data_IF_844160420823
#
_entry.id   IF_844160420823
#
_cell.length_a   1.000
_cell.length_b   1.000
_cell.length_c   1.000
_cell.angle_alpha   90.00
_cell.angle_beta   90.00
_cell.angle_gamma   90.00
#
_symmetry.space_group_name_H-M   'P 1'
#
loop_
_entity.id
_entity.type
_entity.pdbx_description
1 polymer ?
#
# COMPACT_ATOMS: atom_id res chain seq x y z
N UNK A 1 -9.15 -17.33 -21.78
CA UNK A 1 -9.01 -15.88 -22.16
C UNK A 1 -8.32 -14.82 -21.84
N UNK A 2 -8.96 -14.63 -19.78
CA UNK A 2 -8.31 -13.60 -20.01
C UNK A 2 -6.47 -13.81 -18.88
N UNK A 3 -6.29 -15.06 -18.94
CA UNK A 3 -4.71 -15.44 -18.79
C UNK A 3 -3.89 -15.10 -20.38
N UNK A 4 -4.69 -15.22 -21.11
CA UNK A 4 -3.69 -14.78 -22.45
C UNK A 4 -3.33 -12.95 -22.70
N UNK A 5 -5.07 -12.53 -22.52
CA UNK A 5 -4.71 -11.24 -22.34
C UNK A 5 -3.71 -10.34 -21.16
N UNK A 6 -3.57 -11.23 -20.46
CA UNK A 6 -2.53 -10.54 -19.35
C UNK A 6 -1.35 -10.51 -19.04
N UNK A 7 -1.04 -12.01 -20.75
CA UNK A 7 0.42 -12.20 -21.10
C UNK A 7 0.51 -11.57 -22.06
N UNK A 8 -0.18 -10.84 -23.16
CA UNK A 8 -0.22 -9.91 -23.64
C UNK A 8 0.05 -8.57 -23.51
N UNK A 9 -0.55 -7.82 -22.10
CA UNK A 9 -0.72 -6.62 -21.81
C UNK A 9 1.21 -6.34 -21.42
N UNK A 10 1.50 -7.98 -20.87
CA UNK A 10 3.23 -7.53 -20.34
C UNK A 10 3.77 -7.64 -21.74
N UNK A 11 3.52 -8.52 -22.83
CA UNK A 11 4.24 -8.10 -23.59
C UNK A 11 4.07 -6.63 -24.52
N UNK A 12 3.07 -5.99 -24.43
CA UNK A 12 2.57 -5.02 -24.73
C UNK A 12 3.76 -3.82 -24.35
N UNK A 13 3.81 -4.22 -22.84
CA UNK A 13 4.64 -2.80 -22.40
C UNK A 13 5.92 -3.05 -22.57
N UNK A 14 6.42 -4.45 -22.95
CA UNK A 14 7.95 -4.63 -23.47
C UNK A 14 8.16 -4.27 -24.56
N UNK A 15 7.45 -4.93 -25.60
CA UNK A 15 7.64 -4.42 -26.92
C UNK A 15 7.28 -2.41 -27.09
N UNK A 16 7.04 -1.55 -26.47
CA UNK A 16 6.96 -0.04 -25.73
C UNK A 16 7.92 0.36 -26.02
N UNK A 17 8.80 -0.38 -24.95
CA UNK A 17 10.04 0.57 -24.56
C UNK A 17 11.22 -0.24 -25.97
N UNK A 18 11.24 -1.62 -26.39
CA UNK A 18 11.72 -2.39 -27.25
C UNK A 18 11.62 -1.52 -28.94
N UNK A 19 10.45 -1.25 -28.84
CA UNK A 19 9.68 -0.55 -30.09
C UNK A 19 11.31 0.71 -30.52
N UNK A 20 11.01 1.49 -30.50
CA UNK A 20 11.69 2.76 -30.31
C UNK A 20 13.52 2.63 -30.77
N UNK A 21 14.04 1.51 -29.84
CA UNK A 21 14.98 1.26 -29.47
C UNK A 21 15.42 0.52 -30.89
N UNK A 22 14.73 -0.91 -31.46
CA UNK A 22 14.47 -1.28 -32.52
C UNK A 22 14.94 -0.49 -33.69
N UNK A 23 14.05 0.47 -33.62
CA UNK A 23 14.04 1.13 -34.99
C UNK A 23 14.75 1.92 -35.69
N UNK A 24 15.52 2.57 -34.01
CA UNK A 24 16.83 3.33 -34.16
C UNK A 24 17.75 2.67 -34.31
N UNK A 25 18.07 1.23 -33.85
CA UNK A 25 19.24 0.55 -34.62
C UNK A 25 19.23 0.22 -35.45
N UNK A 26 18.10 0.00 -36.29
CA UNK A 26 18.33 -0.10 -37.85
C UNK A 26 18.41 0.71 -38.50
N UNK A 27 18.38 2.25 -38.17
CA UNK A 27 18.41 3.31 -38.78
C UNK A 27 19.68 3.79 -38.35
N UNK A 28 20.85 3.39 -37.63
CA UNK A 28 22.36 3.66 -37.07
C UNK A 28 22.76 2.43 -38.36
N UNK A 29 22.24 1.79 -39.13
CA UNK A 29 22.90 0.91 -40.00
C UNK A 29 23.11 -0.41 -39.07
N UNK A 30 22.65 -1.08 -37.81
CA UNK A 30 23.22 -1.80 -36.88
C UNK A 30 22.66 -3.47 -37.70
N UNK A 31 23.57 -4.36 -37.60
CA UNK A 31 23.12 -5.74 -38.33
C UNK A 31 21.91 -6.34 -37.37
N UNK A 32 21.09 -6.99 -37.93
CA UNK A 32 20.50 -8.33 -36.97
C UNK A 32 18.91 -8.15 -37.05
N UNK A 33 18.40 -7.14 -37.59
CA UNK A 33 17.02 -6.20 -37.47
C UNK A 33 16.97 -5.95 -39.82
N UNK A 34 16.19 -6.73 -40.29
CA UNK A 34 15.77 -6.24 -41.67
C UNK A 34 14.77 -4.92 -41.91
N UNK A 35 14.60 -4.42 -42.88
CA UNK A 35 13.37 -3.69 -43.13
C UNK A 35 11.89 -3.83 -43.26
N UNK A 36 11.72 -4.70 -43.44
CA UNK A 36 10.49 -5.57 -43.06
C UNK A 36 10.18 -6.03 -41.65
N UNK A 37 11.23 -6.53 -40.31
CA UNK A 37 10.54 -6.13 -39.36
C UNK A 37 10.54 -5.03 -38.71
N UNK A 38 11.02 -3.82 -39.26
CA UNK A 38 10.93 -2.19 -38.83
C UNK A 38 9.63 -1.95 -39.52
N UNK A 39 9.03 -2.32 -40.16
CA UNK A 39 7.59 -2.04 -40.73
C UNK A 39 6.34 -2.39 -39.94
N UNK A 40 6.46 -3.84 -39.87
CA UNK A 40 5.75 -4.64 -38.96
C UNK A 40 5.82 -3.55 -37.21
N UNK A 41 7.01 -3.61 -37.19
CA UNK A 41 7.32 -2.47 -35.41
C UNK A 41 6.72 -1.60 -35.72
N UNK A 42 6.83 -0.55 -36.67
CA UNK A 42 5.63 0.46 -37.04
C UNK A 42 3.95 0.32 -37.15
N UNK A 43 3.79 -0.81 -37.59
CA UNK A 43 2.56 -1.04 -37.72
C UNK A 43 1.72 -1.41 -36.39
N UNK A 44 2.33 -2.36 -35.94
CA UNK A 44 1.64 -3.08 -34.57
C UNK A 44 1.10 -2.45 -33.61
N UNK A 45 0.13 -2.09 -33.60
CA UNK A 45 -1.07 -1.57 -32.69
C UNK A 45 -0.98 -2.61 -31.37
N UNK A 46 0.08 -1.73 -30.54
CA UNK A 46 0.04 -2.03 -29.07
C UNK A 46 -0.98 -1.58 -27.98
N UNK A 47 -2.02 -2.23 -27.84
CA UNK A 47 -3.08 -1.60 -27.08
C UNK A 47 -2.77 -1.39 -25.56
N UNK A 48 -2.62 -0.60 -25.01
CA UNK A 48 -1.94 0.28 -24.28
C UNK A 48 -3.07 0.57 -22.89
N UNK A 49 -3.67 -0.04 -21.76
CA UNK A 49 -4.44 0.29 -21.01
C UNK A 49 -3.87 1.77 -20.09
N UNK A 50 -4.58 2.65 -20.71
CA UNK A 50 -4.27 4.42 -19.98
C UNK A 50 -3.89 3.93 -18.75
N UNK A 51 -3.01 4.77 -18.06
CA UNK A 51 -3.18 5.30 -16.80
C UNK A 51 -4.19 5.83 -16.25
N UNK A 52 -4.73 5.22 -14.69
CA UNK A 52 -5.50 5.78 -14.70
C UNK A 52 -7.49 5.71 -15.42
N UNK A 53 -7.71 4.63 -16.24
CA UNK A 53 -8.66 4.31 -16.92
C UNK A 53 -9.93 3.72 -15.97
N UNK A 54 -8.57 2.74 -15.22
CA UNK A 54 -10.00 1.50 -14.21
C UNK A 54 -10.57 3.21 -13.07
N UNK A 55 -9.97 4.25 -12.95
CA UNK A 55 -10.36 5.05 -12.18
C UNK A 55 -11.33 5.86 -12.20
N UNK A 56 -11.48 6.03 -14.11
CA UNK A 56 -12.44 7.12 -14.51
C UNK A 56 -13.19 6.38 -15.06
N UNK A 57 -13.30 4.96 -15.21
CA UNK A 57 -14.58 4.33 -15.81
C UNK A 57 -15.54 3.71 -14.28
N UNK A 58 -14.74 3.91 -13.13
CA UNK A 58 -15.17 3.20 -12.07
C UNK A 58 -15.18 1.71 -12.17
N UNK A 59 -14.34 1.04 -12.66
CA UNK A 59 -14.04 -0.57 -12.99
C UNK A 59 -14.44 -1.40 -11.66
N UNK A 60 -15.31 -1.87 -11.59
CA UNK A 60 -15.68 -2.60 -10.46
C UNK A 60 -14.55 -3.60 -9.95
N UNK A 61 -13.53 -4.12 -10.83
CA UNK A 61 -12.42 -5.11 -10.51
C UNK A 61 -11.59 -4.43 -10.33
N UNK A 62 -10.66 -3.74 -11.23
CA UNK A 62 -9.84 -2.53 -10.84
C UNK A 62 -9.68 -1.79 -10.65
N UNK A 63 -10.61 -0.65 -10.67
CA UNK A 63 -11.18 0.60 -10.05
C UNK A 63 -10.96 1.04 -8.51
N UNK A 64 -11.50 2.00 -8.13
CA UNK A 64 -12.03 1.75 -6.67
C UNK A 64 -13.03 1.11 -5.93
N UNK A 65 -13.06 0.61 -4.63
CA UNK A 65 -14.05 -0.04 -3.94
C UNK A 65 -15.14 0.68 -3.58
N UNK A 66 -16.62 0.52 -4.04
CA UNK A 66 -17.38 1.32 -3.11
C UNK A 66 -17.34 1.35 -1.57
N UNK A 67 -18.31 2.39 -1.31
CA UNK A 67 -18.67 2.02 -0.02
C UNK A 67 -18.72 1.12 0.81
N UNK A 68 -19.44 0.22 0.26
CA UNK A 68 -19.97 -1.26 0.80
C UNK A 68 -18.78 -2.02 1.06
N UNK A 69 -18.20 -2.21 -0.61
CA UNK A 69 -17.41 -3.25 -0.85
C UNK A 69 -16.32 -2.83 0.26
N UNK A 70 -15.90 -1.51 0.56
CA UNK A 70 -14.76 -0.90 1.54
C UNK A 70 -15.12 -1.32 3.09
N UNK A 71 -16.55 -0.97 3.27
CA UNK A 71 -17.09 -1.37 4.80
C UNK A 71 -16.97 -2.80 5.13
N UNK A 72 -17.45 -4.08 4.08
CA UNK A 72 -17.35 -5.08 4.30
C UNK A 72 -16.06 -5.65 4.51
N UNK A 73 -14.67 -5.36 3.59
CA UNK A 73 -13.33 -5.34 3.88
C UNK A 73 -13.24 -5.38 5.05
N UNK A 74 -12.89 -4.03 5.75
CA UNK A 74 -13.22 -3.51 7.26
C UNK A 74 -13.53 -4.60 7.89
N UNK A 75 -14.62 -4.85 8.31
CA UNK A 75 -15.74 -5.74 8.99
C UNK A 75 -15.50 -7.35 8.95
N UNK A 76 -14.39 -7.58 7.63
CA UNK A 76 -14.09 -8.71 7.72
C UNK A 76 -12.82 -8.98 8.36
N UNK A 77 -11.65 -7.58 8.22
CA UNK A 77 -10.07 -7.90 8.62
C UNK A 77 -10.54 -7.88 10.10
N UNK A 78 -11.29 -7.07 10.45
CA UNK A 78 -11.69 -6.90 12.09
C UNK A 78 -12.18 -8.46 12.66
N UNK A 79 -13.06 -8.78 12.24
CA UNK A 79 -13.72 -10.29 12.24
C UNK A 79 -12.54 -11.43 12.52
N UNK A 80 -11.91 -11.19 11.36
CA UNK A 80 -10.63 -12.36 11.37
C UNK A 80 -9.81 -12.10 12.35
N UNK A 81 -9.83 -10.94 12.77
CA UNK A 81 -8.23 -10.74 13.81
C UNK A 81 -8.74 -10.81 15.18
N UNK A 82 -9.92 -10.64 15.34
CA UNK A 82 -10.88 -11.49 16.82
C UNK A 82 -10.93 -12.67 16.55
N UNK A 83 -10.92 -13.03 16.21
CA UNK A 83 -11.05 -15.05 16.12
C UNK A 83 -9.73 -15.40 15.94
N UNK A 84 -8.85 -14.92 16.26
CA UNK A 84 -7.58 -15.02 15.59
C UNK A 84 -6.87 -15.85 14.27
N UNK A 85 -7.70 -15.45 13.35
CA UNK A 85 -7.78 -16.04 11.93
C UNK A 85 -6.81 -15.27 11.28
N UNK A 86 -6.61 -14.04 11.63
CA UNK A 86 -5.72 -13.04 11.11
C UNK A 86 -4.07 -12.54 11.77
N UNK A 87 -3.26 -12.93 11.70
CA UNK A 87 -2.27 -12.51 12.74
C UNK A 87 -1.88 -11.26 12.56
N UNK A 88 -1.19 -10.36 13.90
CA UNK A 88 -0.91 -9.24 14.19
C UNK A 88 -0.24 -8.41 13.09
N UNK A 89 0.54 -9.22 12.27
CA UNK A 89 1.00 -8.11 11.09
C UNK A 89 0.45 -8.12 9.85
N UNK A 90 -0.20 -9.26 9.61
CA UNK A 90 -1.25 -8.57 8.19
C UNK A 90 -2.22 -7.85 8.94
N UNK A 91 -2.92 -7.96 10.04
CA UNK A 91 -4.31 -7.12 10.80
C UNK A 91 -3.72 -5.71 10.60
N UNK A 92 -2.22 -5.50 11.44
CA UNK A 92 -1.89 -3.57 11.37
C UNK A 92 -0.98 -3.35 9.93
N UNK A 93 -0.62 -4.20 8.47
CA UNK A 93 -0.51 -3.55 7.10
C UNK A 93 -1.44 -3.76 6.73
N UNK A 94 -2.52 -4.56 6.98
CA UNK A 94 -4.08 -3.78 5.65
C UNK A 94 -4.66 -2.79 6.21
N UNK A 95 -4.76 -2.75 7.63
CA UNK A 95 -5.28 -1.38 8.71
C UNK A 95 -4.73 -0.54 7.70
N UNK A 96 -3.40 -0.21 7.98
CA UNK A 96 -2.68 1.06 7.20
C UNK A 96 -2.98 1.46 5.97
N UNK A 97 -3.11 0.35 5.12
CA UNK A 97 -3.33 0.53 3.74
C UNK A 97 -4.65 1.08 3.57
N UNK A 98 -5.90 0.00 4.64
CA UNK A 98 -7.10 0.67 3.98
C UNK A 98 -7.61 1.83 4.36
N UNK A 99 -6.78 2.33 5.40
CA UNK A 99 -6.98 4.10 6.02
C UNK A 99 -5.86 4.99 5.31
N UNK A 100 -4.68 4.71 4.87
CA UNK A 100 -4.17 5.39 4.32
C UNK A 100 -4.16 5.59 2.82
N UNK A 101 -3.98 4.67 2.45
CA UNK A 101 -3.67 4.30 0.44
C UNK A 101 -2.35 4.14 0.32
N UNK A 102 -1.29 4.69 1.04
CA UNK A 102 0.22 4.26 1.28
C UNK A 102 1.01 3.01 0.74
N UNK A 103 2.11 3.09 -0.33
CA UNK A 103 2.48 1.85 -0.95
C UNK A 103 2.53 0.93 0.15
N UNK A 104 2.65 -0.27 -0.17
CA UNK A 104 2.99 -1.74 0.66
C UNK A 104 4.73 -1.50 0.86
N UNK A 105 5.27 -1.31 -0.48
CA UNK A 105 6.76 -0.71 0.18
C UNK A 105 7.23 0.38 1.26
N UNK A 106 6.73 1.26 1.28
CA UNK A 106 6.81 2.60 2.49
C UNK A 106 6.46 1.47 3.68
N UNK A 107 5.48 0.83 3.92
CA UNK A 107 4.93 0.32 5.14
C UNK A 107 6.09 -0.10 5.74
N UNK A 108 6.22 -1.53 4.66
CA UNK A 108 7.26 -2.51 5.36
C UNK A 108 8.39 -1.76 5.80
N UNK A 109 8.99 -0.81 5.44
CA UNK A 109 10.25 0.22 5.48
C UNK A 109 10.12 0.81 7.00
N UNK A 110 9.12 0.79 7.29
CA UNK A 110 8.62 1.44 8.80
C UNK A 110 9.39 0.79 9.70
N UNK A 111 10.12 1.64 10.65
CA UNK A 111 10.49 1.32 11.74
C UNK A 111 9.94 1.70 13.02
N UNK A 112 10.70 1.07 14.57
CA UNK A 112 10.24 1.18 15.54
C UNK A 112 9.98 2.83 15.83
N UNK A 113 11.30 3.78 15.43
CA UNK A 113 11.49 5.36 15.50
C UNK A 113 10.48 6.00 14.50
N UNK A 114 10.05 5.44 13.56
CA UNK A 114 8.81 6.05 12.86
C UNK A 114 7.15 6.36 13.57
N UNK A 115 7.00 5.26 13.95
CA UNK A 115 6.04 5.51 15.27
C UNK A 115 6.17 6.91 16.24
N UNK A 116 5.46 8.18 16.25
CA UNK A 116 5.77 9.03 16.67
C UNK A 116 4.69 9.71 17.75
N UNK A 117 4.72 9.90 18.85
CA UNK A 117 3.70 10.71 19.91
C UNK A 117 4.19 12.05 19.95
N UNK A 118 3.09 13.07 19.26
CA UNK A 118 3.15 14.17 19.42
C UNK A 118 2.28 14.85 20.86
N UNK A 119 3.00 15.74 21.66
CA UNK A 119 2.05 16.16 22.61
C UNK A 119 1.60 17.71 21.76
N UNK A 120 0.50 18.09 22.11
CA UNK A 120 -0.09 19.25 21.41
C UNK A 120 -0.23 20.23 22.83
N UNK A 121 -0.28 21.83 21.87
CA UNK A 121 -0.39 22.26 23.06
C UNK A 121 -2.20 22.99 23.95
N UNK A 122 -2.41 22.24 23.04
CA UNK A 122 -4.11 22.17 23.63
C UNK A 122 -4.34 20.64 24.62
N UNK A 123 -3.15 20.12 25.13
CA UNK A 123 -2.88 18.61 26.13
C UNK A 123 -3.64 17.57 25.14
N UNK A 124 -3.83 17.92 23.77
CA UNK A 124 -4.04 16.83 23.21
C UNK A 124 -2.85 16.06 23.01
N UNK A 125 -2.93 14.65 22.40
CA UNK A 125 -2.18 13.68 21.54
C UNK A 125 -2.31 13.45 20.68
N UNK A 126 -1.31 13.41 19.56
CA UNK A 126 -1.44 13.17 18.19
C UNK A 126 -0.32 12.23 17.81
N UNK A 127 -0.88 10.89 17.36
CA UNK A 127 0.25 9.88 16.82
C UNK A 127 0.05 10.33 14.94
N UNK A 128 1.60 9.92 14.87
CA UNK A 128 2.08 10.21 13.45
C UNK A 128 3.05 9.36 13.01
N UNK A 129 2.82 9.19 11.99
CA UNK A 129 3.86 7.90 11.22
C UNK A 129 4.75 8.89 10.64
N UNK A 130 6.21 8.76 10.68
CA UNK A 130 7.09 8.92 9.86
C UNK A 130 7.29 8.24 8.32
N UNK A 131 6.40 8.35 7.84
CA UNK A 131 6.94 7.21 6.43
C UNK A 131 7.76 7.69 5.22
N UNK A 132 8.73 6.70 5.11
CA UNK A 132 10.10 7.02 3.91
C UNK A 132 8.91 7.14 2.28
N UNK A 133 9.87 8.14 1.72
CA UNK A 133 9.69 7.91 0.25
C UNK A 133 10.57 7.22 -0.35
N UNK A 134 9.60 6.16 -1.18
CA UNK A 134 10.42 5.37 -2.18
C UNK A 134 10.49 5.24 -3.88
N UNK A 135 10.22 6.61 -3.91
CA UNK A 135 10.08 6.73 -5.81
C UNK A 135 10.93 8.61 -6.05
N UNK A 136 12.16 8.47 -4.97
CA UNK A 136 12.67 9.88 -5.29
C UNK A 136 13.54 9.54 -6.05
N UNK A 137 14.05 10.81 -7.03
CA UNK A 137 15.31 10.98 -7.71
C UNK A 137 16.46 11.54 -6.61
N UNK A 138 16.82 10.67 -6.01
CA UNK A 138 18.16 10.64 -4.86
C UNK A 138 18.45 9.87 -4.56
N UNK A 139 19.78 10.21 -3.36
CA UNK A 139 20.08 9.11 -2.87
C UNK A 139 20.02 9.30 -1.20
N UNK A 140 18.76 10.07 -0.81
CA UNK A 140 18.82 10.83 0.82
C UNK A 140 17.11 9.94 0.64
N UNK A 141 17.22 8.90 1.47
CA UNK A 141 15.69 8.47 1.86
C UNK A 141 14.70 10.03 2.93
N UNK A 142 13.69 10.40 2.08
CA UNK A 142 13.47 11.52 2.55
C UNK A 142 11.93 10.41 3.03
N UNK A 143 11.58 11.53 4.26
CA UNK A 143 10.06 11.07 5.21
C UNK A 143 9.19 12.24 5.05
N UNK A 144 7.98 11.31 5.22
CA UNK A 144 6.76 12.31 5.36
C UNK A 144 5.90 12.25 6.34
N UNK A 145 5.43 12.76 7.26
CA UNK A 145 4.58 12.47 8.30
C UNK A 145 3.20 12.28 7.79
N UNK A 146 2.46 11.41 8.54
CA UNK A 146 1.00 11.26 8.45
C UNK A 146 0.79 10.88 9.92
N UNK A 147 -0.38 11.56 9.97
CA UNK A 147 -1.50 12.04 11.09
C UNK A 147 -2.26 10.47 11.45
N UNK A 148 -2.20 9.62 12.15
CA UNK A 148 -2.74 8.43 12.58
C UNK A 148 -3.95 8.61 13.99
N UNK A 149 -5.12 8.22 13.69
CA UNK A 149 -5.67 7.88 15.30
C UNK A 149 -4.96 6.66 16.18
N UNK A 150 -5.51 7.47 17.29
CA UNK A 150 -4.60 6.59 18.38
C UNK A 150 -5.23 5.08 18.89
N UNK A 151 -6.49 4.29 17.69
CA UNK A 151 -6.57 3.02 17.60
C UNK A 151 -5.81 2.36 16.94
N UNK A 152 -5.61 2.89 15.26
CA UNK A 152 -4.46 2.58 14.74
C UNK A 152 -3.12 2.45 15.30
N UNK A 153 -3.05 3.37 15.87
CA UNK A 153 -1.40 3.59 16.62
C UNK A 153 -1.31 2.56 17.66
N UNK A 154 -1.76 2.07 18.14
CA UNK A 154 -2.19 0.98 19.14
C UNK A 154 -1.63 -0.10 18.62
N UNK A 155 -2.80 -0.30 17.38
CA UNK A 155 -2.07 -1.62 16.72
C UNK A 155 -0.78 -1.58 16.37
N UNK A 156 -0.45 -0.36 15.47
CA UNK A 156 1.08 -0.38 14.61
C UNK A 156 2.24 -0.71 16.51
N UNK A 157 1.95 -0.33 17.15
CA UNK A 157 2.37 -0.11 18.44
C UNK A 157 2.60 -1.01 19.09
N UNK A 158 1.81 -2.03 18.96
CA UNK A 158 1.61 -3.65 19.74
C UNK A 158 2.33 -4.81 18.69
N UNK A 159 2.56 -4.15 17.63
CA UNK A 159 3.32 -5.20 16.23
C UNK A 159 4.28 -4.46 16.45
N UNK A 160 4.85 -3.03 16.31
CA UNK A 160 6.54 -2.79 17.05
C UNK A 160 6.73 -3.43 18.42
N UNK A 161 5.97 -3.52 19.30
CA UNK A 161 6.12 -4.07 20.08
C UNK A 161 7.02 -5.72 19.93
N UNK A 162 6.21 -6.36 19.32
CA UNK A 162 5.94 -8.17 19.64
C UNK A 162 7.24 -8.40 17.97
N UNK A 163 7.30 -7.29 17.27
CA UNK A 163 8.86 -7.50 16.63
C UNK A 163 9.87 -7.04 16.61
N UNK A 164 10.15 -6.26 18.27
CA UNK A 164 11.25 -6.17 19.43
C UNK A 164 11.58 -7.36 19.33
N UNK A 165 10.35 -8.00 20.48
CA UNK A 165 10.31 -9.18 21.05
C UNK A 165 10.87 -10.37 20.30
N UNK A 166 10.43 -10.39 19.09
CA UNK A 166 11.12 -11.86 17.99
C UNK A 166 12.80 -11.53 17.65
N UNK A 167 13.21 -9.90 17.73
CA UNK A 167 14.90 -10.06 17.41
C UNK A 167 15.34 -10.16 18.96
N UNK A 168 14.52 -9.84 19.81
CA UNK A 168 15.22 -9.78 21.42
C UNK A 168 15.67 -11.40 21.32
N UNK A 169 14.62 -12.34 21.39
CA UNK A 169 14.52 -13.91 21.37
C UNK A 169 15.52 -14.55 20.57
N UNK A 170 15.25 -13.77 19.07
CA UNK A 170 16.49 -14.22 18.21
C UNK A 170 18.13 -13.85 18.16
N UNK A 171 17.84 -13.25 18.93
CA UNK A 171 19.17 -12.34 19.06
C UNK A 171 19.59 -13.19 21.05
N UNK A 172 18.81 -13.74 21.22
CA UNK A 172 19.13 -14.00 22.85
C UNK A 172 19.26 -13.45 23.91
N UNK A 173 19.37 -11.69 23.49
CA UNK A 173 19.63 -10.43 24.62
C UNK A 173 18.72 -9.76 24.42
N UNK A 174 18.19 -9.01 25.61
CA UNK A 174 17.68 -7.41 25.47
C UNK A 174 18.14 -6.33 24.58
N UNK A 175 17.67 -5.51 23.90
CA UNK A 175 17.88 -4.46 22.91
C UNK A 175 17.89 -3.44 23.68
N UNK A 176 18.98 -2.44 23.93
CA UNK A 176 19.03 -1.13 24.08
C UNK A 176 18.15 -0.27 23.06
N UNK A 177 17.75 1.20 24.02
CA UNK A 177 16.83 1.69 23.19
C UNK A 177 17.10 2.38 21.73
N UNK A 178 18.07 2.11 21.55
CA UNK A 178 18.91 3.05 20.00
C UNK A 178 18.62 1.81 19.35
N UNK A 179 19.12 0.73 19.66
CA UNK A 179 18.67 -0.21 18.89
C UNK A 179 17.08 -0.93 18.40
N UNK A 180 16.63 -0.95 19.33
CA UNK A 180 15.18 -1.06 19.43
C UNK A 180 14.44 0.17 18.45
N UNK A 181 14.74 1.09 18.27
CA UNK A 181 14.43 2.51 17.05
C UNK A 181 14.86 1.94 16.03
N UNK A 182 15.80 0.80 15.83
CA UNK A 182 15.88 0.29 14.60
C UNK A 182 15.39 -0.82 13.85
N UNK A 183 14.62 -1.29 14.87
CA UNK A 183 13.80 -2.38 14.31
C UNK A 183 12.60 -2.30 13.42
N UNK A 184 12.80 -3.09 12.59
CA UNK A 184 11.61 -2.67 11.84
C UNK A 184 10.24 -3.27 12.33
N UNK A 185 9.02 -2.33 11.99
CA UNK A 185 7.75 -2.88 12.73
C UNK A 185 7.43 -4.48 11.61
N UNK A 186 7.30 -4.34 10.45
CA UNK A 186 7.15 -5.38 9.85
C UNK A 186 8.38 -6.18 9.60
N UNK A 187 8.44 -7.83 9.88
CA UNK A 187 9.91 -8.66 9.90
C UNK A 187 9.71 -9.16 8.95
N UNK A 188 10.34 -9.81 8.65
CA UNK A 188 10.52 -11.54 7.86
C UNK A 188 11.58 -11.91 8.48
N UNK A 189 10.46 -12.65 9.32
CA UNK A 189 10.69 -13.91 10.12
C UNK A 189 11.66 -15.03 9.71
N UNK A 190 11.21 -15.63 8.79
CA UNK A 190 12.55 -15.83 7.69
C UNK A 190 13.79 -15.99 7.97
N UNK A 191 14.02 -14.75 7.85
CA UNK A 191 15.49 -14.07 7.84
C UNK A 191 15.95 -13.85 9.80
N UNK A 192 15.02 -13.87 10.69
CA UNK A 192 15.84 -14.02 11.79
C UNK A 192 16.76 -15.16 12.41
N UNK A 193 16.59 -16.42 11.88
CA UNK A 193 17.59 -16.92 12.29
C UNK A 193 18.86 -17.01 11.36
N UNK A 194 19.07 -15.91 10.59
CA UNK A 194 20.19 -15.49 10.17
C UNK A 194 20.84 -14.08 11.22
N UNK A 195 20.41 -13.77 11.90
CA UNK A 195 21.12 -12.75 12.72
C UNK A 195 21.88 -13.45 13.53
N UNK A 196 23.33 -13.18 12.83
CA UNK A 196 24.29 -13.54 13.69
C UNK A 196 24.96 -12.26 14.75
N UNK A 197 25.61 -13.22 15.86
CA UNK A 197 25.86 -12.26 17.05
C UNK A 197 26.89 -11.19 16.80
N UNK A 198 27.36 -11.29 15.25
CA UNK A 198 28.49 -10.70 15.43
C UNK A 198 28.39 -9.07 14.83
N UNK A 199 28.60 -7.89 15.08
CA UNK A 199 29.35 -6.68 14.66
C UNK A 199 28.24 -6.14 14.81
N UNK A 200 27.46 -5.80 13.68
CA UNK A 200 27.17 -3.98 13.18
C UNK A 200 25.29 -4.53 12.78
N UNK A 201 25.11 -4.94 14.38
CA UNK A 201 23.40 -5.24 14.23
C UNK A 201 22.34 -4.38 13.24
N UNK A 202 23.13 -2.96 13.65
CA UNK A 202 22.38 -1.64 12.83
C UNK A 202 22.02 -2.28 11.23
N UNK A 203 23.28 -2.79 10.50
CA UNK A 203 23.24 -2.42 9.37
C UNK A 203 22.31 -3.61 8.59
N UNK A 204 22.17 -5.02 9.63
CA UNK A 204 21.30 -6.31 9.29
C UNK A 204 19.96 -6.05 9.57
N UNK A 205 19.38 -5.05 10.20
CA UNK A 205 18.03 -4.51 10.84
C UNK A 205 17.31 -4.30 9.20
N UNK A 206 18.13 -3.93 8.06
CA UNK A 206 17.58 -3.34 7.07
C UNK A 206 17.42 -4.94 6.17
N UNK A 207 17.56 -5.66 6.27
CA UNK A 207 17.49 -7.12 5.54
C UNK A 207 16.13 -8.07 5.92
N UNK A 208 15.84 -7.46 7.66
CA UNK A 208 15.07 -8.23 8.26
C UNK A 208 13.48 -7.87 7.96
N UNK A 209 13.84 -6.71 6.97
CA UNK A 209 12.06 -5.87 6.17
C UNK A 209 11.13 -7.20 5.85
N UNK A 210 10.09 -7.15 6.56
CA UNK A 210 8.73 -8.15 5.38
C UNK A 210 9.12 -7.93 3.62
N UNK A 211 8.88 -8.95 2.85
CA UNK A 211 8.64 -8.73 1.61
C UNK A 211 7.41 -7.86 1.33
N UNK A 212 6.98 -6.41 0.64
CA UNK A 212 5.89 -5.76 0.09
C UNK A 212 4.59 -6.80 -0.24
N UNK A 213 4.97 -7.89 -0.46
CA UNK A 213 3.61 -8.75 -1.09
C UNK A 213 2.87 -9.11 0.23
N UNK A 214 3.57 -9.27 1.64
CA UNK A 214 2.94 -9.45 2.53
C UNK A 214 1.29 -8.48 2.79
N UNK A 215 1.01 -7.76 2.05
CA UNK A 215 -0.14 -6.81 1.72
C UNK A 215 -0.72 -7.62 1.21
N UNK A 216 -0.17 -8.25 0.12
CA UNK A 216 -1.73 -8.72 -1.02
C UNK A 216 -1.74 -10.10 0.03
N UNK A 217 -0.68 -10.70 0.04
CA UNK A 217 -1.15 -11.76 1.09
C UNK A 217 -2.39 -11.69 2.02
N UNK A 218 -2.34 -10.69 3.36
CA UNK A 218 -3.04 -10.67 3.89
C UNK A 218 -4.55 -9.91 3.67
N UNK A 219 -4.58 -9.06 2.68
CA UNK A 219 -5.84 -8.65 2.17
C UNK A 219 -6.51 -9.92 1.21
N UNK A 220 -5.60 -10.25 0.02
CA UNK A 220 -6.73 -12.11 0.20
C UNK A 220 -7.08 -13.04 0.55
N UNK A 221 -6.40 -13.27 1.97
CA UNK A 221 -6.58 -14.13 3.01
C UNK A 221 -7.84 -13.47 4.10
N UNK A 222 -7.88 -11.76 3.96
CA UNK A 222 -8.94 -11.49 4.85
C UNK A 222 -10.43 -11.30 3.54
N UNK A 223 -10.13 -11.23 2.51
CA UNK A 223 -11.14 -11.99 1.26
C UNK A 223 -11.69 -12.99 1.44
N UNK A 224 -10.95 -13.73 1.41
CA UNK A 224 -11.21 -15.50 0.76
C UNK A 224 -11.77 -15.94 2.37
N UNK A 225 -10.98 -16.00 2.96
CA UNK A 225 -11.40 -16.51 4.59
C UNK A 225 -12.61 -15.74 5.22
N UNK A 226 -12.98 -14.13 5.25
CA UNK A 226 -14.28 -13.53 5.40
C UNK A 226 -15.38 -14.28 4.32
N UNK A 227 -15.24 -14.33 3.10
CA UNK A 227 -16.47 -14.61 1.90
C UNK A 227 -17.01 -13.42 1.43
N UNK A 228 -16.15 -12.22 1.62
CA UNK A 228 -16.32 -10.80 1.32
C UNK A 228 -16.63 -10.80 -0.49
N UNK A 229 -18.27 -10.40 -0.85
CA UNK A 229 -18.38 -9.99 -2.01
C UNK A 229 -18.76 -8.83 -2.57
N UNK A 230 -18.13 -9.10 -3.41
CA UNK A 230 -18.58 -7.56 -4.23
C UNK A 230 -19.59 -7.45 -4.20
N UNK A 231 -20.25 -6.28 -3.98
CA UNK A 231 -22.11 -6.10 -4.33
C UNK A 231 -22.25 -5.78 -5.84
N UNK A 232 -21.21 -5.02 -6.73
CA UNK A 232 -21.26 -4.78 -7.78
C UNK A 232 -20.74 -6.14 -8.94
N UNK A 233 -20.24 -7.23 -8.47
CA UNK A 233 -20.08 -8.39 -9.42
C UNK A 233 -20.10 -9.47 -8.95
N UNK A 234 -21.04 -9.48 -8.02
CA UNK A 234 -21.46 -10.72 -6.96
C UNK A 234 -20.54 -11.89 -7.27
N UNK A 235 -19.33 -11.62 -7.70
CA UNK A 235 -18.32 -12.62 -7.07
C UNK A 235 -17.29 -12.07 -5.73
N UNK A 236 -16.53 -12.94 -5.39
CA UNK A 236 -15.38 -12.46 -4.39
C UNK A 236 -14.57 -11.19 -4.86
N UNK A 237 -14.66 -10.49 -3.35
CA UNK A 237 -14.06 -9.35 -4.16
C UNK A 237 -12.45 -9.10 -4.24
N UNK A 238 -12.41 -8.94 -5.56
CA UNK A 238 -11.00 -9.03 -5.92
C UNK A 238 -10.31 -7.68 -5.03
N UNK A 239 -9.59 -7.56 -4.45
CA UNK A 239 -8.59 -6.51 -3.74
C UNK A 239 -6.78 -6.78 -3.82
N UNK A 240 -6.57 -5.36 -3.79
CA UNK A 240 -5.07 -5.52 -4.00
C UNK A 240 -5.13 -3.98 -3.59
N UNK A 241 -3.55 -3.57 -3.02
CA UNK A 241 -2.91 -2.69 -2.20
C UNK A 241 -3.69 -1.30 -3.58
N UNK A 242 -3.42 -1.66 -4.28
CA UNK A 242 -3.78 -0.69 -5.50
C UNK A 242 -4.64 0.05 -5.52
N UNK A 243 -6.20 -1.04 -5.27
CA UNK A 243 -7.62 -0.68 -5.59
C UNK A 243 -7.60 0.21 -4.10
N UNK A 244 -7.08 -0.05 -2.95
CA UNK A 244 -7.51 0.70 -2.20
C UNK A 244 -6.91 1.93 -1.72
N UNK A 245 -5.84 2.51 -2.72
CA UNK A 245 -5.46 3.41 -2.69
C UNK A 245 -6.06 4.40 -4.07
N UNK A 246 -6.59 3.54 -4.44
CA UNK A 246 -8.16 4.26 -5.47
C UNK A 246 -9.14 4.48 -4.76
N UNK A 247 -9.43 3.95 -3.69
CA UNK A 247 -10.33 4.03 -2.84
C UNK A 247 -10.57 5.00 -1.84
N UNK A 248 -9.15 5.61 -1.73
CA UNK A 248 -8.92 6.55 -1.06
C UNK A 248 -8.60 7.89 -1.17
N UNK A 249 -8.19 8.07 -2.11
CA UNK A 249 -7.48 9.21 -3.61
C UNK A 249 -9.58 9.38 -3.74
N UNK A 250 -10.26 8.52 -4.38
CA UNK A 250 -11.28 8.66 -4.45
C UNK A 250 -12.48 9.22 -3.63
N UNK A 251 -12.16 8.83 -2.57
CA UNK A 251 -12.38 9.46 -1.31
C UNK A 251 -12.73 11.01 -0.41
N UNK A 252 -10.87 10.84 -0.61
CA UNK A 252 -10.63 12.08 -0.57
C UNK A 252 -11.29 13.60 -1.70
N UNK A 253 -11.16 12.66 -2.77
CA UNK A 253 -11.69 13.96 -3.83
C UNK A 253 -13.47 14.04 -3.44
N UNK A 254 -13.72 13.01 -3.57
CA UNK A 254 -15.61 13.19 -3.00
C UNK A 254 -15.66 13.91 -2.07
N UNK A 255 -14.75 14.31 -0.80
CA UNK A 255 -14.67 14.95 0.58
C UNK A 255 -13.96 16.68 -0.31
N UNK A 256 -13.99 16.64 -1.51
CA UNK A 256 -13.79 17.67 -1.67
C UNK A 256 -12.08 18.45 -2.03
N UNK A 257 -10.85 17.78 -1.33
CA UNK A 257 -10.10 17.79 -1.37
C UNK A 257 -9.35 18.29 -2.70
N UNK A 258 -8.57 19.17 -2.42
CA UNK A 258 -7.65 19.54 -3.92
C UNK A 258 -6.70 18.72 -4.24
N UNK A 259 -5.91 18.88 -5.65
CA UNK A 259 -5.11 17.87 -6.34
C UNK A 259 -4.11 18.02 -5.33
N UNK A 260 -3.56 18.77 -4.65
CA UNK A 260 -2.35 19.09 -4.13
C UNK A 260 -2.67 18.04 -3.24
N UNK A 261 -3.20 18.43 -1.94
CA UNK A 261 -3.98 17.38 -0.98
C UNK A 261 -3.79 15.96 -1.15
N UNK A 262 -4.67 15.51 -2.32
CA UNK A 262 -4.30 13.94 -2.38
C UNK A 262 -3.21 14.04 -3.04
N UNK A 263 -2.43 14.38 -4.05
CA UNK A 263 -1.23 13.88 -3.90
C UNK A 263 -0.13 13.67 -2.80
N UNK A 264 0.06 15.08 -1.95
CA UNK A 264 0.39 14.55 -0.76
C UNK A 264 0.12 13.51 0.19
N UNK A 265 -1.20 13.39 0.55
CA UNK A 265 -1.33 12.31 1.42
C UNK A 265 -0.38 10.93 1.08
N UNK A 266 -0.99 11.06 -0.79
CA UNK A 266 -1.03 9.14 -1.12
C UNK A 266 0.51 9.48 -1.51
N UNK A 267 1.46 10.20 -1.08
CA UNK A 267 2.80 11.00 -1.72
C UNK A 267 2.76 10.18 -3.39
N UNK A 268 2.41 11.31 -4.27
CA UNK A 268 2.22 11.11 -5.17
C UNK A 268 3.78 11.86 -5.93
N UNK A 269 4.80 11.92 -6.70
CA UNK A 269 5.74 12.73 -6.99
C UNK A 269 5.11 13.27 -8.37
N UNK A 270 3.99 13.73 -8.49
CA UNK A 270 3.25 14.78 -9.53
C UNK A 270 1.86 14.87 -9.43
N UNK A 271 1.12 16.10 -9.64
CA UNK A 271 -0.18 16.28 -9.43
C UNK A 271 -0.91 15.42 -10.51
N UNK A 272 -0.31 15.16 -11.62
CA UNK A 272 -0.99 14.79 -12.61
C UNK A 272 -1.58 13.38 -11.87
N UNK A 273 -0.90 12.49 -11.89
CA UNK A 273 -1.98 11.31 -11.30
C UNK A 273 -3.28 11.10 -9.67
N UNK A 274 -2.88 12.55 -9.41
CA UNK A 274 -4.16 13.16 -8.48
C UNK A 274 -4.83 13.65 -9.06
N UNK A 275 -5.06 14.83 -10.03
CA UNK A 275 -6.24 15.32 -11.26
C UNK A 275 -6.83 14.30 -11.82
N UNK A 276 -6.83 12.64 -11.61
CA UNK A 276 -7.29 11.57 -12.35
C UNK A 276 -8.69 11.67 -11.27
N UNK A 277 -8.47 11.60 -9.96
CA UNK A 277 -9.15 11.49 -9.11
C UNK A 277 -10.32 12.93 -9.34
N UNK A 278 -9.92 13.92 -9.45
CA UNK A 278 -10.75 15.15 -9.22
C UNK A 278 -11.86 14.96 -10.04
N UNK A 279 -11.40 14.82 -11.28
CA UNK A 279 -12.05 14.97 -13.18
C UNK A 279 -13.26 14.10 -13.17
N UNK A 280 -13.89 12.76 -12.03
CA UNK A 280 -14.27 12.05 -11.96
C UNK A 280 -15.14 12.25 -11.00
N UNK A 281 -15.61 13.58 -10.51
CA UNK A 281 -15.76 13.82 -9.13
C UNK A 281 -16.86 15.52 -9.30
N UNK A 282 -17.05 16.21 -10.49
CA UNK A 282 -17.64 17.30 -10.64
C UNK A 282 -18.98 16.98 -10.04
N UNK A 283 -19.89 16.07 -9.96
CA UNK A 283 -20.93 15.58 -9.76
C UNK A 283 -21.48 14.89 -9.07
N UNK A 284 -20.51 14.92 -7.54
CA UNK A 284 -20.34 14.35 -6.40
C UNK A 284 -20.45 14.58 -4.99
N UNK A 285 -20.27 15.86 -4.91
CA UNK A 285 -20.15 16.81 -3.63
C UNK A 285 -21.09 16.37 -2.12
N UNK A 286 -21.58 15.71 -2.41
CA UNK A 286 -22.69 15.32 -0.73
C UNK A 286 -22.79 13.90 -0.45
N UNK A 287 -21.94 13.58 0.36
CA UNK A 287 -22.15 12.35 1.55
C UNK A 287 -20.79 11.64 2.18
N UNK A 288 -19.69 12.32 2.50
CA UNK A 288 -18.10 11.37 3.07
C UNK A 288 -17.91 11.72 4.18
N UNK A 289 -18.38 12.80 4.92
CA UNK A 289 -18.12 13.13 5.93
C UNK A 289 -18.36 12.31 7.56
N UNK A 290 -19.46 11.11 7.20
CA UNK A 290 -20.35 10.72 8.22
C UNK A 290 -19.58 8.80 7.69
N UNK A 291 -19.46 8.35 7.12
CA UNK A 291 -18.71 7.43 6.28
C UNK A 291 -17.00 6.59 7.17
N UNK A 292 -16.47 7.92 6.45
CA UNK A 292 -15.11 7.73 7.12
C UNK A 292 -15.07 7.78 8.84
N UNK A 293 -15.86 8.81 9.81
CA UNK A 293 -15.90 9.07 11.13
C UNK A 293 -17.06 7.82 11.52
N UNK A 294 -17.76 7.05 10.91
CA UNK A 294 -18.51 5.24 10.90
C UNK A 294 -18.02 4.11 11.23
N UNK A 295 -16.63 4.34 10.30
CA UNK A 295 -15.48 3.24 9.63
C UNK A 295 -14.54 3.27 10.85
N UNK A 296 -13.79 4.90 11.33
CA UNK A 296 -13.01 4.98 12.54
C UNK A 296 -13.55 4.29 13.87
N UNK A 297 -14.98 5.03 14.04
CA UNK A 297 -16.02 4.32 15.06
C UNK A 297 -15.67 2.93 15.45
N UNK A 298 -15.58 2.50 14.40
CA UNK A 298 -15.43 0.35 14.23
C UNK A 298 -13.67 0.17 14.96
N UNK A 299 -13.19 0.56 14.50
CA UNK A 299 -11.84 0.86 14.78
C UNK A 299 -11.73 1.23 16.70
N UNK A 300 -12.40 1.83 17.49
CA UNK A 300 -12.61 2.29 18.43
C UNK A 300 -13.28 1.41 19.40
N UNK A 301 -14.33 0.56 19.08
CA UNK A 301 -14.91 -0.33 19.03
C UNK A 301 -14.32 -1.45 19.73
N UNK A 302 -13.14 -1.70 18.90
CA UNK A 302 -11.99 -2.97 19.07
C UNK A 302 -11.45 -2.60 20.43
N UNK A 303 -11.27 -1.51 20.49
CA UNK A 303 -10.53 -1.12 21.66
C UNK A 303 -10.88 -0.54 22.95
N UNK A 304 -12.32 -0.34 23.19
CA UNK A 304 -13.15 -0.54 24.07
C UNK A 304 -13.26 -1.55 24.86
N UNK A 305 -13.72 -2.17 24.05
CA UNK A 305 -14.40 -4.17 23.97
C UNK A 305 -13.16 -4.69 24.11
N UNK A 306 -12.08 -4.97 24.07
CA UNK A 306 -11.16 -5.53 24.72
C UNK A 306 -10.24 -6.66 24.07
N UNK A 307 -9.23 -6.20 23.84
CA UNK A 307 -8.19 -7.45 23.58
C UNK A 307 -8.07 -8.36 24.89
N UNK A 308 -8.95 -9.59 24.76
CA UNK A 308 -8.61 -10.15 25.84
C UNK A 308 -7.85 -11.26 25.33
#
# INVERSE_FOLDING_TARGET
>A
IEYQNKKLSKASASFRVLRPFLIKWFELGYPGIDESAVELLKHLDLKIKKSGQSVLQDDPTEGPLNKEEHTSLIKAMNHAYRKGELSLPHYAISLLISLTGRRPQQLVMLKYKDLLQKNLDNGKVEYVISVPRVKQRGKELRYRELAIISEVASIVQLQANQSVKLVEQALGKTLDDYSKREVPIFLNEEKLSDLSITGSILLEYNKLYAKPTIANVALKSIVNNGNVISNRTGSILNITPRRLRYTIATMLAKNGHNVNTIAELLDHSSTSSAGIYIKNHADSVERIDSAVSEQLSFVADIFMNGIK
#
